data_IF_863718814604
#
_entry.id   IF_863718814604
#
_cell.length_a   1.000
_cell.length_b   1.000
_cell.length_c   1.000
_cell.angle_alpha   90.00
_cell.angle_beta   90.00
_cell.angle_gamma   90.00
#
_symmetry.space_group_name_H-M   'P 1'
#
loop_
_entity.id
_entity.type
_entity.pdbx_description
1 polymer ?
#
# COMPACT_ATOMS: atom_id res chain seq x y z
N UNK A 1 27.82 -13.91 -6.49
CA UNK A 1 26.62 -12.95 -7.08
C UNK A 1 26.43 -11.60 -6.34
N UNK A 2 26.11 -11.67 -5.20
CA UNK A 2 26.34 -10.27 -4.22
C UNK A 2 26.97 -9.16 -4.86
N UNK A 3 28.26 -9.31 -5.01
CA UNK A 3 29.58 -8.28 -5.53
C UNK A 3 29.20 -7.59 -6.77
N UNK A 4 28.67 -8.39 -7.35
CA UNK A 4 28.54 -7.15 -8.98
C UNK A 4 27.39 -6.22 -8.83
N UNK A 5 26.44 -6.68 -8.11
CA UNK A 5 24.85 -5.28 -7.72
C UNK A 5 25.71 -5.10 -6.30
N UNK A 6 26.71 -4.89 -5.94
CA UNK A 6 26.79 -4.06 -4.48
C UNK A 6 27.93 -3.04 -5.24
N UNK A 7 28.92 -3.73 -6.39
CA UNK A 7 29.71 -2.60 -7.14
C UNK A 7 29.01 -1.65 -7.91
N UNK A 8 27.85 -2.13 -9.05
CA UNK A 8 26.88 -1.19 -9.62
C UNK A 8 26.21 -0.11 -8.54
N UNK A 9 25.65 -0.71 -7.86
CA UNK A 9 24.84 0.30 -6.85
C UNK A 9 26.26 1.52 -6.43
N UNK A 10 27.65 1.10 -5.44
CA UNK A 10 28.40 2.18 -5.70
C UNK A 10 28.61 3.12 -6.52
N UNK A 11 29.08 2.36 -7.92
CA UNK A 11 29.31 3.47 -9.17
C UNK A 11 28.21 4.01 -9.75
N UNK A 12 26.92 4.03 -9.28
CA UNK A 12 25.60 4.90 -9.57
C UNK A 12 25.66 5.87 -8.31
N UNK A 13 26.32 5.69 -6.94
CA UNK A 13 25.86 6.45 -5.95
C UNK A 13 27.38 7.19 -6.15
N UNK A 14 28.92 6.94 -6.54
CA UNK A 14 29.43 8.12 -7.04
C UNK A 14 29.73 8.73 -7.83
N UNK A 15 28.57 8.41 -8.96
CA UNK A 15 27.91 9.12 -10.24
C UNK A 15 26.86 10.33 -10.02
N UNK A 16 26.00 10.07 -8.83
CA UNK A 16 24.72 10.70 -8.96
C UNK A 16 25.08 11.94 -7.91
N UNK A 17 24.60 13.10 -8.45
CA UNK A 17 24.74 14.41 -7.61
C UNK A 17 24.38 14.26 -6.54
N UNK A 18 23.59 15.30 -5.43
CA UNK A 18 23.63 14.68 -4.02
C UNK A 18 22.08 14.65 -4.11
N UNK A 19 21.44 15.39 -5.03
CA UNK A 19 19.89 15.29 -5.09
C UNK A 19 19.37 13.79 -5.32
N UNK A 20 20.24 13.39 -6.16
CA UNK A 20 19.90 11.55 -6.91
C UNK A 20 20.30 10.92 -6.71
N UNK A 21 21.06 11.09 -5.35
CA UNK A 21 21.65 10.27 -4.56
C UNK A 21 20.86 9.80 -3.34
N UNK A 22 19.96 10.95 -2.95
CA UNK A 22 18.86 11.10 -2.56
C UNK A 22 17.83 10.07 -2.62
N UNK A 23 17.35 10.49 -3.96
CA UNK A 23 16.49 9.93 -5.14
C UNK A 23 16.94 8.46 -4.91
N UNK A 24 17.99 8.15 -4.97
CA UNK A 24 18.03 6.68 -5.18
C UNK A 24 18.13 5.68 -4.09
N UNK A 25 18.62 6.54 -2.63
CA UNK A 25 17.94 6.22 -1.68
C UNK A 25 16.61 5.61 -0.95
N UNK A 26 15.55 6.84 -1.88
CA UNK A 26 14.54 6.85 -1.44
C UNK A 26 13.38 5.35 -2.24
N UNK A 27 14.50 5.02 -2.90
CA UNK A 27 14.31 3.72 -4.32
C UNK A 27 14.51 2.39 -3.55
N UNK A 28 15.58 2.34 -2.07
CA UNK A 28 15.44 1.18 -1.63
C UNK A 28 14.14 0.37 -1.52
N UNK A 29 14.56 -1.05 -1.03
CA UNK A 29 13.83 -1.99 -0.53
C UNK A 29 12.91 -1.42 0.79
N UNK A 30 11.95 -1.27 1.13
CA UNK A 30 11.22 -0.57 1.53
C UNK A 30 10.70 -1.87 2.83
N UNK A 31 11.03 -1.51 3.94
CA UNK A 31 10.41 -2.96 5.09
C UNK A 31 8.67 -2.65 4.55
N UNK A 32 7.87 -3.72 5.36
CA UNK A 32 6.49 -4.06 4.99
C UNK A 32 5.83 -2.70 6.11
N UNK A 33 6.67 -2.47 7.07
CA UNK A 33 6.29 -0.88 8.09
C UNK A 33 6.49 0.01 7.16
N UNK A 34 7.16 0.22 6.53
CA UNK A 34 7.66 1.59 5.86
C UNK A 34 6.53 2.17 4.27
N UNK A 35 6.23 0.18 3.87
CA UNK A 35 5.81 0.68 2.85
C UNK A 35 4.12 0.61 3.52
N UNK A 36 3.52 0.04 4.41
CA UNK A 36 2.67 0.60 5.30
C UNK A 36 2.37 2.08 5.33
N UNK A 37 3.06 2.40 6.12
CA UNK A 37 2.75 4.23 6.27
C UNK A 37 3.35 4.79 4.86
N UNK A 38 4.01 4.58 3.79
CA UNK A 38 4.09 4.60 2.81
C UNK A 38 2.74 5.18 1.62
N UNK A 39 1.94 4.24 1.90
CA UNK A 39 0.74 4.09 1.57
C UNK A 39 -0.06 5.53 2.28
N UNK A 40 0.11 5.48 3.45
CA UNK A 40 -0.37 7.32 3.44
C UNK A 40 0.47 8.37 3.25
N UNK A 41 1.56 8.34 3.10
CA UNK A 41 2.43 9.40 2.53
C UNK A 41 2.36 9.19 0.61
N UNK A 42 1.74 10.07 0.15
CA UNK A 42 2.10 11.06 -1.39
C UNK A 42 0.86 11.15 -1.79
N UNK A 43 0.53 11.58 -3.19
CA UNK A 43 -0.47 12.52 -3.91
C UNK A 43 -2.05 11.74 -3.57
N UNK A 44 -2.08 10.77 -3.13
CA UNK A 44 -3.54 9.79 -2.89
C UNK A 44 -3.65 9.01 -1.65
N UNK A 45 -2.85 10.12 -0.62
CA UNK A 45 -3.03 9.87 0.66
C UNK A 45 -4.39 10.08 1.28
N UNK A 46 -4.80 10.96 0.95
CA UNK A 46 -6.66 11.49 1.07
C UNK A 46 -7.43 10.41 0.95
N UNK A 47 -7.37 9.88 -0.20
CA UNK A 47 -8.10 8.46 -0.93
C UNK A 47 -7.75 7.67 0.26
N UNK A 48 -6.18 7.02 0.89
CA UNK A 48 -6.26 6.13 1.90
C UNK A 48 -6.82 6.36 2.94
N UNK A 49 -6.82 7.62 3.92
CA UNK A 49 -7.16 7.93 4.84
C UNK A 49 -8.93 7.69 4.70
N UNK A 50 -9.22 8.11 3.39
CA UNK A 50 -11.12 8.13 3.33
C UNK A 50 -11.41 6.26 3.98
N UNK A 51 -10.71 5.99 2.67
CA UNK A 51 -11.09 4.57 2.86
C UNK A 51 -10.68 3.77 4.04
N UNK A 52 -9.49 4.04 5.09
CA UNK A 52 -9.89 4.10 6.80
C UNK A 52 -10.53 4.35 7.27
N UNK A 53 -11.48 5.71 7.58
CA UNK A 53 -12.51 5.74 8.03
C UNK A 53 -13.70 5.38 7.50
N UNK A 54 -14.41 4.74 5.84
CA UNK A 54 -15.17 4.43 6.52
C UNK A 54 -15.25 2.80 6.93
N UNK A 55 -13.45 2.07 6.59
CA UNK A 55 -13.51 1.10 7.64
C UNK A 55 -13.90 0.98 9.30
N UNK A 56 -13.38 2.06 9.42
CA UNK A 56 -13.52 2.05 11.10
C UNK A 56 -15.41 2.36 11.49
N UNK A 57 -16.21 3.05 10.29
CA UNK A 57 -17.54 2.82 9.95
C UNK A 57 -18.13 1.58 9.99
N UNK A 58 -17.82 0.95 8.86
CA UNK A 58 -17.63 -0.85 8.60
C UNK A 58 -17.84 -1.46 9.73
N UNK A 59 -16.74 -1.14 10.59
CA UNK A 59 -16.87 -1.88 12.22
C UNK A 59 -17.63 -1.55 13.10
N UNK A 60 -18.07 -0.06 12.95
CA UNK A 60 -19.04 0.61 14.34
C UNK A 60 -20.24 -0.34 13.95
N UNK A 61 -20.86 -0.10 12.48
CA UNK A 61 -22.08 -0.88 11.89
C UNK A 61 -21.92 -2.44 12.24
N UNK A 62 -20.72 -3.07 12.20
CA UNK A 62 -20.64 -4.62 12.70
C UNK A 62 -20.88 -4.84 13.64
N UNK A 63 -20.33 -3.70 14.57
CA UNK A 63 -20.44 -4.08 16.30
C UNK A 63 -22.18 -3.96 16.75
N UNK A 64 -22.76 -2.75 15.99
CA UNK A 64 -23.56 -2.94 16.40
C UNK A 64 -25.14 -3.89 15.64
N UNK A 65 -24.67 -4.17 14.84
CA UNK A 65 -25.28 -5.25 14.33
C UNK A 65 -25.24 -6.39 15.62
N UNK A 66 -23.94 -6.90 15.59
CA UNK A 66 -23.76 -7.74 16.35
C UNK A 66 -24.93 -7.66 17.75
N UNK A 67 -24.69 -6.69 18.50
CA UNK A 67 -25.45 -6.28 19.43
C UNK A 67 -27.12 -6.43 19.04
N UNK A 68 -27.41 -5.97 18.43
CA UNK A 68 -28.79 -6.14 17.83
C UNK A 68 -29.24 -7.82 17.50
N UNK A 69 -28.43 -8.31 16.98
CA UNK A 69 -28.42 -9.70 16.68
C UNK A 69 -28.84 -10.77 18.14
N UNK A 70 -28.38 -10.38 18.91
CA UNK A 70 -28.34 -11.25 20.33
C UNK A 70 -29.44 -10.31 21.22
N UNK A 71 -30.16 -9.00 21.07
CA UNK A 71 -31.50 -8.47 21.66
C UNK A 71 -32.51 -8.76 20.90
N UNK A 72 -32.60 -9.08 19.82
CA UNK A 72 -33.79 -9.76 19.11
C UNK A 72 -34.19 -10.88 19.07
N UNK A 73 -35.21 -11.43 19.73
CA UNK A 73 -35.95 -12.69 19.79
C UNK A 73 -36.71 -13.04 18.41
N UNK A 74 -36.86 -12.40 17.50
CA UNK A 74 -37.86 -12.27 16.38
C UNK A 74 -37.10 -13.01 15.54
N UNK A 75 -37.46 -14.28 14.53
CA UNK A 75 -36.83 -14.72 13.47
C UNK A 75 -36.41 -13.37 12.25
N UNK A 76 -37.26 -13.06 11.91
CA UNK A 76 -37.22 -11.90 10.94
C UNK A 76 -36.44 -10.79 11.10
N UNK A 77 -36.02 -10.14 12.08
CA UNK A 77 -35.10 -9.36 12.15
C UNK A 77 -33.75 -10.02 12.98
N UNK A 78 -33.77 -11.24 13.41
CA UNK A 78 -32.43 -12.28 13.69
C UNK A 78 -31.87 -12.03 12.26
N UNK A 79 -32.66 -12.84 11.06
CA UNK A 79 -31.51 -12.78 9.67
C UNK A 79 -31.68 -11.33 9.15
N UNK A 80 -32.64 -10.20 9.39
CA UNK A 80 -31.89 -9.07 9.08
C UNK A 80 -30.21 -8.30 9.49
N UNK A 81 -30.89 -8.67 11.01
CA UNK A 81 -28.88 -7.98 11.67
C UNK A 81 -28.15 -9.20 11.39
N UNK A 82 -28.46 -10.29 11.06
CA UNK A 82 -27.36 -11.32 10.55
C UNK A 82 -26.80 -11.16 9.27
N UNK A 83 -27.47 -11.02 8.25
CA UNK A 83 -27.39 -10.57 6.91
C UNK A 83 -27.45 -9.05 6.65
N UNK A 84 -27.21 -8.23 7.32
CA UNK A 84 -26.51 -7.26 7.50
C UNK A 84 -25.09 -7.05 7.83
N UNK A 85 -24.67 -7.58 9.02
CA UNK A 85 -23.39 -8.09 9.86
C UNK A 85 -22.52 -8.84 8.69
N UNK A 86 -23.11 -9.51 7.86
CA UNK A 86 -22.42 -10.22 6.92
C UNK A 86 -22.04 -9.81 6.08
N UNK A 87 -22.83 -8.30 5.43
CA UNK A 87 -22.38 -7.54 4.33
C UNK A 87 -21.72 -6.63 4.90
N UNK A 88 -21.35 -6.60 6.12
CA UNK A 88 -20.77 -5.24 6.59
C UNK A 88 -19.13 -6.13 7.13
N UNK A 89 -19.02 -7.29 6.69
CA UNK A 89 -18.04 -7.91 6.78
C UNK A 89 -17.43 -8.40 5.38
N UNK A 90 -18.22 -8.50 4.57
CA UNK A 90 -17.51 -9.10 2.79
C UNK A 90 -17.33 -6.90 2.49
N UNK A 91 -17.62 -6.33 3.04
CA UNK A 91 -17.59 -4.72 2.16
C UNK A 91 -16.00 -4.45 3.43
N UNK A 92 -15.77 -4.62 4.70
CA UNK A 92 -14.20 -4.92 5.34
C UNK A 92 -13.49 -5.38 4.69
N UNK A 93 -13.36 -6.76 4.30
CA UNK A 93 -12.48 -7.40 3.16
C UNK A 93 -12.28 -7.13 1.69
N UNK A 94 -13.25 -6.85 1.26
CA UNK A 94 -12.92 -5.72 -0.02
C UNK A 94 -12.19 -4.55 -0.01
N UNK A 95 -12.53 -3.67 1.26
CA UNK A 95 -11.59 -2.61 1.73
C UNK A 95 -10.37 -2.53 1.96
N UNK A 96 -10.08 -3.78 2.91
CA UNK A 96 -8.53 -4.34 3.07
C UNK A 96 -8.06 -5.08 1.66
N UNK A 97 -8.83 -6.23 0.76
CA UNK A 97 -7.91 -6.27 -0.26
C UNK A 97 -7.45 -5.14 -0.77
N UNK A 98 -7.87 -4.06 -1.17
CA UNK A 98 -8.06 -3.16 -1.68
C UNK A 98 -7.11 -2.11 -1.27
N UNK A 99 -6.84 -1.75 -0.43
CA UNK A 99 -5.34 -1.54 0.72
C UNK A 99 -4.00 -2.00 0.20
N UNK A 100 -4.26 -3.75 0.25
CA UNK A 100 -3.34 -4.46 0.11
C UNK A 100 -2.79 -3.93 -1.66
N UNK A 101 -3.72 -4.17 -2.78
CA UNK A 101 -3.39 -3.77 -4.06
C UNK A 101 -2.97 -2.25 -4.32
N UNK A 102 -2.85 -0.85 -3.48
CA UNK A 102 -2.44 -0.17 -3.41
C UNK A 102 -0.96 -0.32 -2.49
N UNK A 103 -0.43 -0.70 -2.16
CA UNK A 103 0.68 -1.33 -1.39
C UNK A 103 1.49 -1.75 -2.75
N UNK A 104 0.99 -2.96 -3.74
CA UNK A 104 1.64 -3.60 -4.58
C UNK A 104 1.80 -2.74 -5.88
N UNK A 105 0.83 -1.72 -6.10
CA UNK A 105 1.28 -0.80 -6.73
C UNK A 105 2.44 -0.03 -6.60
N UNK A 106 2.04 0.64 -5.34
CA UNK A 106 3.29 1.43 -5.38
C UNK A 106 4.87 0.67 -5.38
N UNK A 107 4.93 -0.31 -4.38
CA UNK A 107 6.23 -1.32 -4.59
C UNK A 107 6.31 -1.36 -6.11
N UNK A 108 5.23 -1.51 -7.21
CA UNK A 108 5.83 -1.98 -8.76
C UNK A 108 6.40 -0.77 -9.57
N UNK A 109 5.75 0.63 -9.06
CA UNK A 109 6.07 1.74 -9.55
C UNK A 109 7.74 1.97 -9.33
N UNK A 110 7.82 1.76 -8.02
CA UNK A 110 9.28 1.86 -7.76
C UNK A 110 10.18 1.42 -8.25
N UNK A 111 9.70 -0.26 -8.43
CA UNK A 111 11.21 -1.03 -9.54
C UNK A 111 11.00 -0.11 -10.63
N UNK A 112 9.55 0.10 -11.38
CA UNK A 112 10.15 1.16 -12.42
C UNK A 112 10.72 1.73 -12.43
N UNK A 113 10.85 2.60 -11.61
CA UNK A 113 11.85 3.79 -11.69
C UNK A 113 13.14 3.68 -11.25
N UNK A 114 13.43 2.49 -10.68
CA UNK A 114 14.43 2.08 -10.57
C UNK A 114 15.24 1.82 -11.69
N UNK A 115 14.40 0.71 -13.04
CA UNK A 115 14.57 0.37 -13.97
C UNK A 115 14.84 2.00 -14.94
N UNK A 116 14.16 2.79 -14.70
CA UNK A 116 14.48 4.06 -15.31
C UNK A 116 15.74 4.73 -15.42
N UNK A 117 16.09 4.42 -14.27
CA UNK A 117 17.42 5.54 -13.84
C UNK A 117 18.32 4.34 -13.81
N UNK A 118 18.73 2.77 -13.95
CA UNK A 118 19.38 2.08 -14.56
C UNK A 118 19.61 2.49 -16.00
N UNK A 119 18.43 2.49 -16.70
CA UNK A 119 18.32 2.15 -18.25
C UNK A 119 18.98 3.52 -18.29
N UNK A 120 18.78 4.86 -17.82
CA UNK A 120 19.30 6.33 -18.25
C UNK A 120 20.72 6.23 -17.64
N UNK A 121 21.35 6.05 -16.88
CA UNK A 121 23.03 5.80 -16.93
C UNK A 121 23.61 4.61 -17.48
N UNK A 122 22.73 3.37 -17.99
CA UNK A 122 23.74 2.92 -18.81
C UNK A 122 23.96 3.69 -20.59
N UNK A 123 22.47 4.40 -20.74
CA UNK A 123 22.23 5.51 -22.03
C UNK A 123 23.11 5.75 -21.89
N UNK A 124 23.53 6.84 -21.30
CA UNK A 124 24.89 8.26 -20.84
C UNK A 124 26.59 7.39 -21.21
N UNK A 125 26.72 6.26 -20.80
CA UNK A 125 27.77 5.40 -20.70
C UNK A 125 27.89 4.99 -22.16
N UNK A 126 27.05 4.71 -23.20
CA UNK A 126 27.02 4.55 -24.13
C UNK A 126 27.24 5.48 -25.24
N UNK A 127 26.89 7.02 -24.58
CA UNK A 127 27.29 8.05 -26.15
C UNK A 127 28.45 8.72 -25.61
N UNK A 128 29.42 8.15 -24.83
CA UNK A 128 30.81 8.46 -24.43
C UNK A 128 31.63 7.72 -24.91
#
# INVERSE_FOLDING_TARGET
MKTNMEDIDRLIKETLTEEEAKFYDDLEEQNLWQMVSGIFSGKNSWIVYMMSMVQLIFFGIFIYCAIQFFNVEATNDLIKWGVFGTVSLMGSIMLKLFSWMQMDKKAIIREIKRLELQVSSLSGKISE
#
